data_IF_355634554303
#
_entry.id   IF_355634554303
#
_cell.length_a   1.000
_cell.length_b   1.000
_cell.length_c   1.000
_cell.angle_alpha   90.00
_cell.angle_beta   90.00
_cell.angle_gamma   90.00
#
_symmetry.space_group_name_H-M   'P 1'
#
loop_
_entity.id
_entity.type
_entity.pdbx_description
1 polymer ?
#
# COMPACT_ATOMS: atom_id res chain seq x y z
N UNK A 1 -13.91 -20.64 -23.73
CA UNK A 1 -13.33 -19.98 -22.89
C UNK A 1 -11.95 -20.16 -22.15
N UNK A 2 -10.63 -19.73 -21.80
CA UNK A 2 -9.21 -20.75 -21.63
C UNK A 2 -8.77 -19.29 -20.15
N UNK A 3 -9.31 -20.38 -19.03
CA UNK A 3 -9.03 -20.12 -18.06
C UNK A 3 -6.98 -19.87 -18.10
N UNK A 4 -6.29 -18.68 -17.48
CA UNK A 4 -4.73 -18.86 -17.62
C UNK A 4 -4.70 -18.35 -16.35
N UNK A 5 -4.98 -19.19 -15.16
CA UNK A 5 -4.32 -18.96 -13.47
C UNK A 5 -2.67 -18.73 -13.64
N UNK A 6 -2.27 -18.10 -13.73
CA UNK A 6 -0.52 -17.90 -13.66
C UNK A 6 -0.20 -17.47 -12.27
N UNK A 7 0.39 -18.64 -11.44
CA UNK A 7 0.28 -18.44 -10.21
C UNK A 7 2.03 -17.85 -10.26
N UNK A 8 2.58 -17.09 -10.30
CA UNK A 8 4.32 -16.44 -9.97
C UNK A 8 4.67 -16.21 -8.71
N UNK A 9 5.04 -17.46 -7.88
CA UNK A 9 5.50 -17.12 -6.49
C UNK A 9 6.91 -16.97 -6.70
N UNK A 10 7.61 -15.85 -6.02
CA UNK A 10 8.87 -15.62 -6.29
C UNK A 10 9.61 -14.87 -5.00
N UNK A 11 10.48 -16.13 -4.72
CA UNK A 11 11.63 -15.81 -3.99
C UNK A 11 11.89 -14.69 -3.08
N UNK A 12 11.90 -15.06 -1.43
CA UNK A 12 12.53 -13.92 -0.28
C UNK A 12 14.21 -14.43 -0.81
N UNK A 13 14.62 -12.84 -1.20
CA UNK A 13 15.97 -12.65 -1.08
C UNK A 13 15.76 -11.54 0.59
N UNK A 14 16.32 -11.65 1.45
CA UNK A 14 16.22 -10.84 2.43
C UNK A 14 18.01 -10.49 2.48
N UNK A 15 18.56 -9.89 1.32
CA UNK A 15 19.37 -9.03 2.02
C UNK A 15 19.52 -7.21 2.84
N UNK A 16 19.20 -7.05 3.99
CA UNK A 16 19.47 -5.73 4.62
C UNK A 16 20.54 -4.91 4.23
N UNK A 17 20.00 -4.34 3.50
CA UNK A 17 20.88 -3.27 3.37
C UNK A 17 20.10 -1.84 3.48
N UNK A 18 21.02 -1.11 4.25
CA UNK A 18 20.60 -0.07 4.64
C UNK A 18 20.74 1.04 3.99
N UNK A 19 19.44 1.19 3.73
CA UNK A 19 19.49 2.59 2.09
C UNK A 19 18.90 3.88 2.44
N UNK A 20 20.02 4.55 2.77
CA UNK A 20 19.73 5.86 2.77
C UNK A 20 19.40 6.47 1.71
N UNK A 21 17.81 6.34 1.50
CA UNK A 21 16.88 6.75 0.41
C UNK A 21 16.55 8.47 0.03
N UNK A 22 17.98 8.77 -0.60
CA UNK A 22 18.09 9.90 -1.10
C UNK A 22 17.22 9.91 -2.59
N UNK A 23 15.69 10.55 -2.28
CA UNK A 23 14.79 10.92 -3.10
C UNK A 23 15.07 11.20 -4.38
N UNK A 24 14.97 10.31 -5.49
CA UNK A 24 15.29 10.61 -6.87
C UNK A 24 14.18 9.86 -7.56
N UNK A 25 13.47 11.13 -7.90
CA UNK A 25 12.06 11.00 -8.87
C UNK A 25 12.60 10.42 -10.26
N UNK A 26 13.39 10.44 -10.78
CA UNK A 26 13.67 9.91 -12.26
C UNK A 26 14.08 8.83 -11.95
N UNK A 27 14.50 8.28 -11.25
CA UNK A 27 14.54 6.78 -11.39
C UNK A 27 13.66 5.65 -10.57
N UNK A 28 12.51 6.12 -10.29
CA UNK A 28 10.99 5.44 -10.30
C UNK A 28 10.23 5.71 -11.10
N UNK A 29 10.54 6.42 -12.04
CA UNK A 29 9.19 6.57 -13.31
C UNK A 29 9.01 5.53 -14.05
N UNK A 30 10.28 5.06 -14.96
CA UNK A 30 10.77 4.24 -15.75
C UNK A 30 9.86 3.05 -15.31
N UNK A 31 9.98 2.59 -14.04
CA UNK A 31 9.75 1.34 -13.17
C UNK A 31 8.37 1.56 -13.22
N UNK A 32 7.73 2.20 -12.84
CA UNK A 32 6.23 1.86 -12.57
C UNK A 32 5.41 2.97 -14.00
N UNK A 33 6.14 3.31 -15.34
CA UNK A 33 5.64 4.00 -16.31
C UNK A 33 4.38 3.07 -16.63
N UNK A 34 3.90 2.05 -16.11
CA UNK A 34 3.19 0.98 -17.14
C UNK A 34 1.87 1.50 -16.08
N UNK A 35 2.01 1.55 -15.00
CA UNK A 35 0.79 2.00 -14.13
C UNK A 35 0.59 3.79 -14.05
N UNK A 36 -0.75 3.35 -14.78
CA UNK A 36 -2.20 4.89 -14.38
C UNK A 36 -2.96 5.26 -13.11
N UNK A 37 -3.22 4.42 -12.37
CA UNK A 37 -3.57 4.18 -10.74
C UNK A 37 -3.05 3.53 -10.06
N UNK A 38 -1.99 4.88 -8.78
CA UNK A 38 -1.29 4.49 -7.76
C UNK A 38 -2.19 4.80 -6.59
N UNK A 39 -3.03 5.36 -6.41
CA UNK A 39 -4.17 5.75 -5.34
C UNK A 39 -3.77 4.71 -4.32
N UNK A 40 -4.25 3.84 -4.35
CA UNK A 40 -4.05 2.43 -3.55
C UNK A 40 -3.24 2.18 -3.26
N UNK A 41 -2.05 2.20 -3.18
CA UNK A 41 -0.74 2.28 -2.83
C UNK A 41 -0.50 3.54 -1.29
N UNK A 42 -0.64 4.15 -1.93
CA UNK A 42 -0.52 5.22 -0.72
C UNK A 42 -1.47 5.25 0.28
N UNK A 43 -2.57 5.12 -0.60
CA UNK A 43 -3.81 5.87 0.56
C UNK A 43 -4.63 4.40 1.44
N UNK A 44 -4.65 4.17 2.55
CA UNK A 44 -5.19 3.27 2.79
C UNK A 44 -6.62 2.98 2.57
N UNK A 45 -7.35 3.76 2.49
CA UNK A 45 -8.90 4.09 2.25
C UNK A 45 -9.71 3.28 1.04
N UNK A 46 -8.08 3.00 -0.11
CA UNK A 46 -8.50 2.28 -1.71
C UNK A 46 -7.66 1.45 -1.56
N UNK A 47 -7.24 0.41 -0.31
CA UNK A 47 -7.03 -0.66 -0.64
C UNK A 47 -8.12 -1.89 -0.38
N UNK A 48 -7.31 -2.90 -0.81
CA UNK A 48 -8.68 -4.13 -1.26
C UNK A 48 -9.05 -4.72 0.33
N UNK A 49 -8.11 -4.81 1.19
CA UNK A 49 -8.51 -4.88 3.18
C UNK A 49 -8.88 -3.55 3.41
N UNK A 50 -9.48 -2.72 3.08
CA UNK A 50 -9.86 -1.42 3.66
C UNK A 50 -11.43 -2.21 4.33
N UNK A 51 -11.59 -1.50 5.41
CA UNK A 51 -12.75 -1.30 6.14
C UNK A 51 -13.39 -0.56 6.90
N UNK A 52 -14.86 -0.19 6.94
CA UNK A 52 -15.58 1.08 7.49
C UNK A 52 -15.06 1.28 8.93
N UNK A 53 -14.88 -0.09 9.60
CA UNK A 53 -14.97 -0.48 11.34
C UNK A 53 -14.01 0.64 11.18
N UNK A 54 -13.04 0.95 10.40
CA UNK A 54 -12.05 2.06 10.81
C UNK A 54 -12.41 3.41 11.35
N UNK A 55 -13.89 3.87 11.04
CA UNK A 55 -14.41 5.34 11.03
C UNK A 55 -15.18 5.10 12.45
N UNK A 56 -15.70 3.91 12.54
CA UNK A 56 -16.79 3.97 14.16
C UNK A 56 -15.80 4.15 15.41
N UNK A 57 -14.70 4.20 15.67
CA UNK A 57 -13.86 4.47 16.51
C UNK A 57 -14.00 5.85 16.92
N UNK A 58 -14.93 6.79 16.14
CA UNK A 58 -14.92 8.44 16.34
C UNK A 58 -15.93 8.43 17.46
N UNK A 59 -17.06 7.75 18.00
CA UNK A 59 -18.49 8.28 19.13
C UNK A 59 -18.33 7.78 19.86
N UNK A 60 -16.84 7.58 20.90
CA UNK A 60 -16.65 7.63 22.39
C UNK A 60 -15.23 7.52 22.41
N UNK A 61 -14.60 9.16 22.75
CA UNK A 61 -14.21 9.53 23.75
C UNK A 61 -14.47 10.80 23.49
N UNK A 62 -15.23 11.87 24.98
CA UNK A 62 -14.69 12.11 26.11
C UNK A 62 -15.59 12.78 27.14
N UNK A 63 -15.59 11.61 27.53
CA UNK A 63 -16.14 11.84 29.20
C UNK A 63 -14.77 12.61 29.98
N UNK A 64 -14.70 13.41 31.05
CA UNK A 64 -13.71 14.28 31.43
C UNK A 64 -13.93 15.92 31.41
N UNK A 65 -14.67 16.47 32.16
CA UNK A 65 -14.48 16.78 33.01
C UNK A 65 -16.19 17.39 33.97
N UNK A 66 -15.95 16.77 35.17
CA UNK A 66 -17.16 17.17 36.01
C UNK A 66 -16.27 18.30 37.05
#
# INVERSE_FOLDING_TARGET
MLNKQTNKQTNKQTNKQKYHIDYNPGKGISLMAHIRRTRHIMMPSHRSCFSYSLFATQNSSSHYFS
#
